data_IF_071251674913
#
_entry.id   IF_071251674913
#
_cell.length_a   1.000
_cell.length_b   1.000
_cell.length_c   1.000
_cell.angle_alpha   90.00
_cell.angle_beta   90.00
_cell.angle_gamma   90.00
#
_symmetry.space_group_name_H-M   'P 1'
#
loop_
_entity.id
_entity.type
_entity.pdbx_description
1 polymer ?
#
# COMPACT_ATOMS: atom_id res chain seq x y z
N UNK A 1 13.59 11.70 10.86
CA UNK A 1 14.21 10.34 10.78
C UNK A 1 13.48 9.62 10.21
N UNK A 2 14.05 8.89 8.85
CA UNK A 2 13.46 7.74 8.06
C UNK A 2 12.18 6.71 8.72
N UNK A 3 11.46 6.66 7.86
CA UNK A 3 10.04 5.64 8.39
C UNK A 3 10.45 4.67 8.07
N UNK A 4 10.33 3.51 8.82
CA UNK A 4 10.79 1.75 8.73
C UNK A 4 8.95 1.53 8.10
N UNK A 5 9.50 1.19 6.71
CA UNK A 5 8.08 0.27 6.40
C UNK A 5 8.01 -1.46 6.44
N UNK A 6 7.41 -1.98 6.83
CA UNK A 6 6.89 -3.34 7.02
C UNK A 6 6.82 -3.86 5.98
N UNK A 7 7.59 -4.71 5.33
CA UNK A 7 7.77 -5.24 3.46
C UNK A 7 6.69 -6.67 3.78
N UNK A 8 5.97 -6.46 2.87
CA UNK A 8 5.17 -7.94 2.29
C UNK A 8 5.94 -8.56 1.18
N UNK A 9 6.24 -9.65 1.60
CA UNK A 9 7.20 -10.30 0.57
C UNK A 9 6.61 -12.19 0.20
N UNK A 10 5.47 -12.37 1.13
CA UNK A 10 4.57 -13.31 0.38
C UNK A 10 2.59 -13.37 1.07
N UNK A 11 2.51 -14.39 0.47
CA UNK A 11 0.71 -14.15 0.30
C UNK A 11 -0.02 -14.20 1.69
N UNK A 12 0.56 -14.86 2.81
CA UNK A 12 0.97 -14.83 4.11
C UNK A 12 0.48 -13.52 4.81
N UNK A 13 1.62 -13.04 4.79
CA UNK A 13 1.58 -11.58 5.12
C UNK A 13 0.74 -10.32 4.63
N UNK A 14 0.17 -10.99 3.31
CA UNK A 14 -0.54 -9.99 2.40
C UNK A 14 -2.27 -10.28 3.04
N UNK A 15 -2.62 -11.76 3.50
CA UNK A 15 -3.63 -12.64 3.84
C UNK A 15 -3.44 -12.02 5.80
N UNK A 16 -2.57 -11.88 6.40
CA UNK A 16 -2.50 -11.25 7.71
C UNK A 16 -3.28 -9.49 7.86
N UNK A 17 -2.16 -8.81 6.79
CA UNK A 17 -2.60 -7.32 6.57
C UNK A 17 -4.04 -7.42 6.60
N UNK A 18 -4.76 -8.23 5.38
CA UNK A 18 -5.89 -8.44 5.12
C UNK A 18 -7.06 -8.23 6.25
N UNK A 19 -6.92 -9.54 7.21
CA UNK A 19 -7.21 -9.72 8.43
C UNK A 19 -6.88 -9.01 9.09
N UNK A 20 -6.22 -7.87 9.61
CA UNK A 20 -5.68 -7.05 10.62
C UNK A 20 -6.85 -5.80 10.11
N UNK A 21 -6.92 -5.29 9.05
CA UNK A 21 -7.95 -4.38 8.44
C UNK A 21 -9.30 -4.10 8.63
N UNK A 22 -9.72 -5.21 9.71
CA UNK A 22 -10.72 -5.43 10.77
C UNK A 22 -10.85 -4.63 11.51
N UNK A 23 -9.94 -4.28 12.12
CA UNK A 23 -9.58 -3.40 13.58
C UNK A 23 -9.32 -2.46 12.89
N UNK A 24 -8.51 -1.95 11.81
CA UNK A 24 -8.46 -0.47 11.87
C UNK A 24 -7.11 -0.72 10.27
N UNK A 25 -7.31 0.59 9.71
CA UNK A 25 -7.34 0.81 8.26
C UNK A 25 -5.82 -0.09 8.06
N UNK A 26 -5.39 -0.68 7.05
CA UNK A 26 -4.17 -0.58 6.58
C UNK A 26 -3.90 -0.09 5.39
N UNK A 27 -2.85 0.60 5.51
CA UNK A 27 -2.01 0.66 4.07
C UNK A 27 -1.12 0.12 3.51
N UNK A 28 -1.53 -0.36 2.19
CA UNK A 28 -0.37 -0.89 1.35
C UNK A 28 0.59 -0.72 0.62
N UNK A 29 1.38 -0.09 0.28
CA UNK A 29 2.31 0.62 -0.73
C UNK A 29 3.04 -0.01 -1.59
N UNK A 30 2.43 -0.11 -3.08
CA UNK A 30 2.83 -1.00 -4.12
C UNK A 30 4.14 -0.20 -4.91
N UNK A 31 5.45 -0.33 -4.79
CA UNK A 31 6.44 0.27 -5.22
C UNK A 31 7.32 -0.74 -6.12
N UNK A 32 8.06 0.34 -7.13
CA UNK A 32 8.67 -0.74 -8.53
C UNK A 32 9.91 0.30 -7.93
N UNK A 33 11.40 -0.54 -7.80
CA UNK A 33 12.94 0.34 -7.65
C UNK A 33 13.13 0.57 -9.02
N UNK A 34 12.35 0.08 -10.16
CA UNK A 34 13.21 0.98 -11.25
C UNK A 34 12.49 2.07 -12.24
N UNK A 35 11.13 2.29 -11.69
CA UNK A 35 10.58 3.94 -11.57
C UNK A 35 10.78 4.93 -10.69
N UNK A 36 11.13 6.22 -11.56
CA UNK A 36 11.52 7.12 -10.83
C UNK A 36 10.12 7.80 -10.18
N UNK A 37 9.08 7.82 -11.07
CA UNK A 37 7.89 7.83 -10.14
C UNK A 37 7.34 7.47 -8.70
N UNK A 38 7.69 6.21 -8.40
CA UNK A 38 7.99 5.40 -7.28
C UNK A 38 9.06 5.90 -6.33
N UNK A 39 9.89 6.37 -6.81
CA UNK A 39 11.05 7.19 -5.75
C UNK A 39 10.11 8.73 -5.10
N UNK A 40 9.74 9.29 -6.27
CA UNK A 40 8.61 10.10 -5.03
C UNK A 40 7.80 9.81 -4.39
N UNK A 41 6.74 8.78 -5.02
CA UNK A 41 5.87 8.26 -3.66
C UNK A 41 6.58 7.16 -2.42
N UNK A 42 7.57 6.88 -3.14
CA UNK A 42 8.37 6.58 -1.40
C UNK A 42 8.66 7.63 -0.55
N UNK A 43 8.93 9.01 -1.09
CA UNK A 43 9.48 9.80 -0.04
C UNK A 43 8.08 10.56 0.58
N UNK A 44 6.94 10.17 -0.61
CA UNK A 44 5.30 10.66 0.30
C UNK A 44 5.42 9.63 1.55
N UNK A 45 5.12 8.07 1.13
CA UNK A 45 5.07 7.45 2.21
C UNK A 45 5.86 7.43 3.81
N UNK A 46 7.16 7.84 3.17
CA UNK A 46 8.08 7.70 3.98
C UNK A 46 7.77 9.00 5.37
N UNK A 47 6.48 10.22 4.85
CA UNK A 47 5.94 11.10 5.72
C UNK A 47 4.76 11.00 6.73
N UNK A 48 4.43 9.39 6.05
CA UNK A 48 2.78 8.80 7.06
C UNK A 48 3.79 8.17 8.48
N UNK A 49 3.41 8.38 9.70
CA UNK A 49 3.71 8.19 10.76
C UNK A 49 3.54 6.79 11.30
N UNK A 50 2.03 6.20 10.65
CA UNK A 50 1.15 5.33 10.78
C UNK A 50 1.60 4.05 10.14
N UNK A 51 1.47 2.92 10.23
CA UNK A 51 2.43 1.65 9.50
C UNK A 51 2.11 2.12 8.19
N UNK A 52 2.92 1.94 7.11
CA UNK A 52 2.88 1.75 6.03
C UNK A 52 3.87 0.11 5.53
N UNK A 53 3.01 -0.83 4.47
CA UNK A 53 3.28 -1.88 4.71
C UNK A 53 4.04 -1.98 2.91
N UNK A 54 4.90 -2.08 2.92
CA UNK A 54 5.45 -2.20 1.57
C UNK A 54 5.95 -3.28 0.67
N UNK A 55 4.99 -3.18 -0.83
CA UNK A 55 5.48 -4.33 -1.91
C UNK A 55 6.09 -4.06 -2.96
N UNK A 56 7.36 -4.42 -2.93
CA UNK A 56 8.19 -4.20 -3.74
C UNK A 56 7.62 -5.01 -4.90
N UNK A 57 7.19 -4.41 -6.01
CA UNK A 57 6.84 -5.88 -6.50
C UNK A 57 8.08 -6.42 -7.52
N UNK A 58 8.97 -6.07 -7.61
CA UNK A 58 10.47 -6.54 -8.40
C UNK A 58 10.66 -8.18 -7.54
N UNK A 59 10.71 -7.97 -6.17
CA UNK A 59 10.59 -9.30 -5.38
C UNK A 59 9.42 -10.11 -5.23
N UNK A 60 7.63 -9.43 -5.41
CA UNK A 60 7.07 -10.33 -4.83
C UNK A 60 5.87 -10.26 -6.25
N UNK A 61 5.87 -10.64 -7.20
CA UNK A 61 5.19 -10.78 -8.55
C UNK A 61 3.82 -11.29 -8.30
N UNK A 62 4.45 -12.44 -7.50
CA UNK A 62 2.91 -13.52 -7.23
C UNK A 62 1.83 -12.50 -6.19
N UNK A 63 2.47 -11.68 -5.26
CA UNK A 63 1.58 -11.17 -4.18
C UNK A 63 1.06 -10.10 -4.87
N UNK A 64 1.90 -9.43 -5.55
CA UNK A 64 1.34 -8.21 -6.38
C UNK A 64 0.26 -8.90 -7.29
N UNK A 65 0.69 -10.04 -8.25
CA UNK A 65 -1.03 -10.30 -8.32
C UNK A 65 -2.01 -11.17 -7.66
N UNK A 66 -1.68 -11.13 -6.81
CA UNK A 66 -3.12 -11.66 -6.00
C UNK A 66 -3.71 -10.79 -5.62
N UNK A 67 -2.92 -9.50 -4.80
CA UNK A 67 -4.21 -8.44 -4.48
C UNK A 67 -4.57 -7.90 -5.59
N UNK A 68 -3.72 -7.52 -6.59
CA UNK A 68 -4.82 -7.14 -8.16
C UNK A 68 -6.03 -8.45 -8.14
N UNK A 69 -6.01 -9.27 -8.12
CA UNK A 69 -6.94 -10.27 -7.98
C UNK A 69 -8.38 -9.93 -7.04
N UNK A 70 -7.47 -10.41 -6.01
CA UNK A 70 -8.52 -9.83 -5.10
C UNK A 70 -9.49 -8.52 -4.74
N UNK A 71 -8.73 -7.53 -5.39
CA UNK A 71 -9.04 -6.08 -4.64
C UNK A 71 -10.05 -6.00 -6.12
N UNK A 72 -9.98 -6.56 -7.68
CA UNK A 72 -10.29 -6.06 -8.79
C UNK A 72 -9.58 -4.20 -9.40
N UNK A 73 -8.69 -3.83 -8.62
CA UNK A 73 -7.93 -2.43 -8.56
C UNK A 73 -6.71 -2.90 -9.90
N UNK A 74 -6.80 -2.54 -11.24
CA UNK A 74 -5.94 -2.36 -11.86
C UNK A 74 -4.58 -2.11 -11.60
N UNK A 75 -3.23 -3.60 -11.66
CA UNK A 75 -2.12 -3.20 -11.34
C UNK A 75 -1.48 -1.66 -11.33
N UNK A 76 -0.87 -0.85 -10.63
CA UNK A 76 -0.15 0.32 -11.70
C UNK A 76 0.75 0.41 -9.91
N UNK A 77 2.32 0.85 -10.56
CA UNK A 77 3.07 1.23 -9.52
C UNK A 77 3.68 2.59 -10.23
N UNK A 78 3.69 3.43 -8.67
CA UNK A 78 3.43 3.31 -7.22
C UNK A 78 1.96 3.00 -7.86
N UNK A 79 1.46 2.72 -6.85
CA UNK A 79 -0.06 2.94 -6.61
C UNK A 79 -0.06 2.31 -4.67
N UNK A 80 -1.07 3.13 -3.89
CA UNK A 80 -1.22 2.70 -2.68
C UNK A 80 -2.70 2.30 -2.69
N UNK A 81 -2.96 1.40 -2.11
CA UNK A 81 -4.38 1.07 -1.38
C UNK A 81 -4.57 0.57 0.17
N UNK A 82 -5.81 1.30 0.38
CA UNK A 82 -5.86 1.33 2.06
C UNK A 82 -7.23 0.10 1.92
N UNK A 83 -6.88 -0.70 2.84
CA UNK A 83 -8.04 -2.07 3.44
C UNK A 83 -8.68 -1.01 4.89
N UNK A 84 -10.00 -2.12 4.76
CA UNK A 84 -10.52 -1.45 6.05
C UNK A 84 -11.52 -2.58 5.83
N UNK A 85 -11.99 -3.65 7.00
CA UNK A 85 -13.18 -4.51 7.04
C UNK A 85 -12.63 -5.57 5.81
N UNK A 86 -11.47 -5.78 5.85
CA UNK A 86 -11.31 -6.75 4.63
C UNK A 86 -11.51 -6.53 3.23
N UNK A 87 -11.57 -5.13 3.03
CA UNK A 87 -12.02 -4.83 1.74
C UNK A 87 -11.09 -3.58 1.00
N UNK A 88 -10.40 -2.94 0.04
CA UNK A 88 -9.88 -2.13 -0.64
C UNK A 88 -10.97 -0.86 -0.36
N UNK A 89 -10.73 0.24 0.41
CA UNK A 89 -11.44 0.95 0.42
C UNK A 89 -11.37 2.64 -0.25
N UNK A 90 -10.27 2.35 -0.57
CA UNK A 90 -9.76 3.67 -1.47
C UNK A 90 -8.11 3.29 -2.00
N UNK A 91 -7.75 3.62 -3.14
CA UNK A 91 -6.95 3.79 -3.99
C UNK A 91 -6.24 5.19 -4.52
N UNK A 92 -4.73 5.21 -4.98
CA UNK A 92 -4.08 6.30 -5.63
C UNK A 92 -3.20 5.53 -6.48
N UNK A 93 -2.62 5.99 -7.49
CA UNK A 93 -1.22 5.61 -8.52
C UNK A 93 -0.96 6.91 -8.89
N UNK A 94 0.38 6.31 -9.47
CA UNK A 94 1.16 7.31 -9.82
C UNK A 94 1.42 8.86 -9.06
N UNK A 95 1.20 9.81 -9.77
CA UNK A 95 1.66 11.16 -9.34
C UNK A 95 0.52 11.96 -8.26
N UNK A 96 -0.81 10.78 -8.01
CA UNK A 96 -1.42 10.93 -7.03
C UNK A 96 -1.53 10.07 -5.64
N UNK A 97 0.06 9.75 -5.23
CA UNK A 97 0.46 8.82 -4.17
C UNK A 97 0.77 9.86 -3.45
N UNK A 98 -0.12 10.85 -2.65
CA UNK A 98 0.01 11.83 -1.96
C UNK A 98 0.45 11.46 0.05
N UNK A 99 0.87 11.72 0.66
CA UNK A 99 0.78 11.85 2.03
C UNK A 99 -0.58 11.72 2.86
N UNK A 100 -0.66 13.22 2.47
CA UNK A 100 -2.13 13.85 2.87
C UNK A 100 -3.61 13.32 2.05
N UNK A 101 -3.42 12.85 0.86
CA UNK A 101 -4.60 12.11 0.50
C UNK A 101 -4.39 10.58 1.15
N UNK A 102 -3.51 9.85 1.67
CA UNK A 102 -3.59 8.80 2.38
C UNK A 102 -3.93 9.14 3.62
N UNK A 103 -3.94 9.91 4.42
CA UNK A 103 -3.95 10.51 5.48
C UNK A 103 -5.73 10.84 5.98
N UNK A 104 -5.78 11.36 4.98
CA UNK A 104 -7.23 11.75 4.66
C UNK A 104 -8.17 10.40 4.28
N UNK A 105 -7.47 9.40 3.80
CA UNK A 105 -8.27 7.97 3.40
C UNK A 105 -8.23 7.58 5.06
N UNK A 106 -7.13 7.57 5.55
CA UNK A 106 -7.15 6.79 7.03
C UNK A 106 -8.23 7.32 7.52
N UNK A 107 -8.17 8.99 8.00
CA UNK A 107 -9.26 9.36 8.95
C UNK A 107 -10.79 9.00 8.54
N UNK A 108 -10.86 8.75 7.36
CA UNK A 108 -12.06 8.63 6.88
C UNK A 108 -12.84 7.29 7.37
N UNK A 109 -11.94 5.93 7.31
CA UNK A 109 -11.88 4.67 7.51
C UNK A 109 -11.49 4.17 8.74
N UNK A 110 -11.48 5.13 9.69
CA UNK A 110 -11.07 4.85 11.09
C UNK A 110 -12.34 4.11 11.64
#
# INVERSE_FOLDING_TARGET
>A
MGHSFFKIDNKETLDKLITDSKAKPVVIFKHSNACGISSAAYREMEKIEDQVNLLEVQSARDVSRELADLTGIRHETPQVIVFKDGKAVWNASHFDVKAGAVLKALESHT
#
